data_IF_887660529565
#
_entry.id   IF_887660529565
#
_cell.length_a   1.000
_cell.length_b   1.000
_cell.length_c   1.000
_cell.angle_alpha   90.00
_cell.angle_beta   90.00
_cell.angle_gamma   90.00
#
_symmetry.space_group_name_H-M   'P 1'
#
loop_
_entity.id
_entity.type
_entity.pdbx_description
1 polymer ?
#
# COMPACT_ATOMS: atom_id res chain seq x y z
N UNK A 1 -13.97 -1.30 3.63
CA UNK A 1 -12.47 -1.66 3.86
C UNK A 1 -12.72 -3.09 2.86
N UNK A 2 -11.65 -3.49 2.28
CA UNK A 2 -11.28 -4.88 1.27
C UNK A 2 -10.83 -5.51 2.20
N UNK A 3 -10.87 -6.92 1.84
CA UNK A 3 -10.48 -7.82 2.80
C UNK A 3 -8.77 -7.95 2.49
N UNK A 4 -9.05 -7.99 1.33
CA UNK A 4 -7.29 -8.22 0.26
C UNK A 4 -6.50 -6.85 0.55
N UNK A 5 -6.84 -5.88 1.27
CA UNK A 5 -6.12 -5.04 1.52
C UNK A 5 -5.02 -5.11 3.05
N UNK A 6 -5.69 -5.94 4.30
CA UNK A 6 -5.59 -6.59 5.11
C UNK A 6 -4.42 -7.84 4.56
N UNK A 7 -4.79 -8.71 3.84
CA UNK A 7 -3.88 -10.04 3.03
C UNK A 7 -2.96 -9.48 2.72
N UNK A 8 -3.12 -8.28 1.79
CA UNK A 8 -1.85 -7.89 1.07
C UNK A 8 -1.03 -7.20 1.94
N UNK A 9 -0.61 -6.22 2.94
CA UNK A 9 -0.50 -5.55 3.93
C UNK A 9 0.31 -6.50 4.86
N UNK A 10 -0.51 -7.87 4.85
CA UNK A 10 0.27 -8.94 5.94
C UNK A 10 1.58 -9.71 5.08
N UNK A 11 1.03 -9.99 3.85
CA UNK A 11 2.09 -10.60 3.16
C UNK A 11 3.25 -9.48 2.94
N UNK A 12 3.53 -7.93 2.97
CA UNK A 12 4.03 -7.58 2.99
C UNK A 12 5.29 -6.84 4.22
N UNK A 13 4.28 -7.67 5.40
CA UNK A 13 5.19 -7.64 6.84
C UNK A 13 5.78 -8.57 7.20
N UNK A 14 5.42 -9.99 6.30
CA UNK A 14 6.43 -10.96 6.47
C UNK A 14 7.37 -11.20 5.25
N UNK A 15 7.68 -10.00 4.97
CA UNK A 15 9.03 -9.47 3.45
C UNK A 15 8.28 -10.70 2.68
N UNK A 16 7.08 -10.65 1.94
CA UNK A 16 6.65 -11.12 0.92
C UNK A 16 6.60 -10.10 -0.62
N UNK A 17 6.66 -10.27 -1.71
CA UNK A 17 6.43 -9.95 -3.03
C UNK A 17 4.85 -9.93 -3.14
N UNK A 18 4.29 -8.43 -3.62
CA UNK A 18 3.12 -8.89 -3.37
C UNK A 18 2.39 -7.99 -4.82
N UNK A 19 1.77 -8.50 -5.73
CA UNK A 19 0.75 -8.17 -7.01
C UNK A 19 -0.59 -7.90 -6.12
N UNK A 20 -0.68 -6.55 -6.29
CA UNK A 20 -2.20 -6.21 -6.19
C UNK A 20 -2.80 -5.91 -7.82
N UNK A 21 -3.88 -6.55 -8.41
CA UNK A 21 -4.49 -6.44 -9.22
C UNK A 21 -6.24 -6.17 -9.09
N UNK A 22 -6.64 -4.95 -8.72
CA UNK A 22 -8.21 -4.21 -8.47
C UNK A 22 -8.77 -3.24 -9.41
N UNK A 23 -9.65 -2.82 -9.31
CA UNK A 23 -10.25 -1.73 -9.75
C UNK A 23 -9.32 -0.59 -9.35
N UNK A 24 -9.97 1.29 -10.24
CA UNK A 24 -9.37 2.29 -9.74
C UNK A 24 -10.53 2.49 -8.50
N UNK A 25 -9.96 3.37 -7.62
CA UNK A 25 -11.18 3.50 -6.37
C UNK A 25 -10.87 2.98 -5.28
N UNK A 26 -10.48 1.39 -5.36
CA UNK A 26 -10.79 0.61 -4.78
C UNK A 26 -9.81 0.44 -3.21
N UNK A 27 -8.96 1.54 -3.08
CA UNK A 27 -8.34 1.94 -1.88
C UNK A 27 -6.79 1.21 -2.04
N UNK A 28 -6.26 1.13 -3.20
CA UNK A 28 -4.60 0.45 -3.11
C UNK A 28 -3.87 1.02 -2.16
N UNK A 29 -4.18 2.07 -1.86
CA UNK A 29 -3.44 3.06 -1.43
C UNK A 29 -3.09 2.59 0.22
N UNK A 30 -3.80 1.99 1.06
CA UNK A 30 -4.34 1.19 1.93
C UNK A 30 -3.21 0.16 2.20
N UNK A 31 -2.97 -0.12 0.96
CA UNK A 31 -2.06 -1.34 1.56
C UNK A 31 -0.52 -0.95 1.56
N UNK A 32 -0.35 0.17 0.94
CA UNK A 32 1.43 0.41 1.70
C UNK A 32 1.77 1.32 2.88
N UNK A 33 -0.12 1.97 3.21
CA UNK A 33 0.20 2.69 4.15
C UNK A 33 0.11 1.71 5.24
N UNK A 34 -0.27 0.79 5.56
CA UNK A 34 -0.62 -0.29 6.73
C UNK A 34 0.25 -0.60 6.90
N UNK A 35 1.22 -1.29 6.37
CA UNK A 35 2.17 -1.36 7.10
C UNK A 35 3.33 -0.26 7.58
N UNK A 36 3.07 0.55 7.80
CA UNK A 36 3.91 1.66 8.44
C UNK A 36 3.55 2.03 9.39
N UNK A 37 2.69 1.77 10.11
CA UNK A 37 1.67 2.55 11.11
C UNK A 37 1.94 1.16 12.34
N UNK A 38 3.15 -0.06 12.46
CA UNK A 38 3.59 -0.69 13.04
C UNK A 38 4.70 -0.22 13.81
N UNK A 39 5.57 0.32 13.41
CA UNK A 39 6.90 1.21 14.12
C UNK A 39 6.90 2.63 13.54
N UNK A 40 7.27 3.40 14.60
CA UNK A 40 7.21 4.94 14.13
C UNK A 40 8.59 5.52 13.04
N UNK A 41 9.57 4.31 13.74
CA UNK A 41 10.60 4.26 12.14
C UNK A 41 10.39 4.01 10.88
N UNK A 42 9.15 3.20 10.68
CA UNK A 42 9.19 2.44 9.36
C UNK A 42 8.98 3.54 7.85
N UNK A 43 9.77 3.24 7.13
CA UNK A 43 9.49 4.18 5.78
C UNK A 43 9.04 3.47 4.85
N UNK A 44 8.62 4.21 3.73
CA UNK A 44 7.77 3.31 2.44
C UNK A 44 8.34 4.47 1.19
N UNK A 45 9.47 3.88 0.05
CA UNK A 45 9.36 4.35 -1.12
C UNK A 45 8.10 3.72 -1.66
N UNK A 46 7.14 4.78 -2.22
CA UNK A 46 6.02 4.55 -3.24
C UNK A 46 6.83 5.75 -4.70
N UNK A 47 6.89 4.74 -5.46
CA UNK A 47 7.04 5.21 -7.34
C UNK A 47 5.78 5.23 -7.87
N UNK A 48 5.37 6.67 -8.43
CA UNK A 48 4.43 7.15 -9.41
C UNK A 48 4.63 7.77 -10.74
N UNK A 49 4.12 7.26 -11.57
CA UNK A 49 4.54 7.82 -12.74
C UNK A 49 4.11 9.11 -13.28
N UNK A 50 3.05 9.38 -12.23
CA UNK A 50 2.21 10.67 -12.58
C UNK A 50 2.39 11.84 -11.18
N UNK A 51 3.24 13.07 -11.09
CA UNK A 51 3.07 13.31 -10.41
C UNK A 51 1.93 14.16 -9.99
N UNK A 52 0.76 14.19 -10.97
CA UNK A 52 -0.60 14.52 -10.02
C UNK A 52 -0.67 13.78 -9.10
N UNK A 53 -0.92 12.62 -9.18
CA UNK A 53 -1.11 11.12 -8.46
C UNK A 53 -0.70 11.59 -7.19
N UNK A 54 1.01 12.16 -6.93
CA UNK A 54 1.18 12.30 -5.81
C UNK A 54 0.99 13.54 -4.71
N UNK A 55 0.51 14.30 -5.76
CA UNK A 55 -0.26 15.07 -4.51
C UNK A 55 -1.07 15.40 -4.03
N UNK A 56 -2.04 14.06 -4.86
CA UNK A 56 -3.68 13.86 -3.96
C UNK A 56 -3.25 12.43 -3.00
N UNK A 57 -2.65 11.66 -3.11
CA UNK A 57 -2.12 10.73 -2.08
C UNK A 57 -1.26 11.11 -0.83
#
# INVERSE_FOLDING_TARGET
PFTWQVEAAAAVLRGEDVIVDVGTGCGKTLCFTLPLLLHKQDTSLVVSPLSALMIDQ
#
